data_IF_527279762434
#
_entry.id   IF_527279762434
#
_cell.length_a   1.000
_cell.length_b   1.000
_cell.length_c   1.000
_cell.angle_alpha   90.00
_cell.angle_beta   90.00
_cell.angle_gamma   90.00
#
_symmetry.space_group_name_H-M   'P 1'
#
loop_
_entity.id
_entity.type
_entity.pdbx_description
1 polymer ?
#
# COMPACT_ATOMS: atom_id res chain seq x y z
N UNK A 1 -16.74 5.32 -16.08
CA UNK A 1 -15.40 5.23 -16.35
C UNK A 1 -15.10 3.80 -16.57
N UNK A 2 -15.33 2.79 -16.27
CA UNK A 2 -14.84 1.37 -16.92
C UNK A 2 -15.02 1.29 -17.97
N UNK A 3 -16.11 1.28 -18.71
CA UNK A 3 -16.21 1.21 -20.40
C UNK A 3 -15.67 2.30 -21.39
N UNK A 4 -15.49 3.11 -20.53
CA UNK A 4 -14.52 3.99 -21.19
C UNK A 4 -13.00 4.27 -21.43
N UNK A 5 -12.48 3.14 -20.53
CA UNK A 5 -11.14 2.30 -20.06
C UNK A 5 -11.13 0.92 -21.38
N UNK A 6 -12.08 0.98 -22.06
CA UNK A 6 -11.76 -0.82 -22.93
C UNK A 6 -12.05 -1.81 -22.10
N UNK A 7 -12.95 -2.09 -20.76
CA UNK A 7 -13.33 -3.03 -20.37
C UNK A 7 -14.69 -3.44 -21.16
N UNK A 8 -15.05 -4.77 -21.79
CA UNK A 8 -15.95 -5.10 -22.10
C UNK A 8 -16.91 -5.79 -21.10
N UNK A 9 -16.66 -6.34 -20.01
CA UNK A 9 -17.43 -6.93 -19.43
C UNK A 9 -17.36 -6.02 -17.84
N UNK A 10 -18.91 -5.77 -17.86
CA UNK A 10 -18.95 -4.46 -16.35
C UNK A 10 -20.06 -5.27 -15.27
N UNK A 11 -19.10 -6.06 -14.27
CA UNK A 11 -20.31 -6.44 -12.69
C UNK A 11 -20.96 -5.44 -12.38
N UNK A 12 -22.18 -4.99 -12.13
CA UNK A 12 -22.56 -3.74 -11.09
C UNK A 12 -23.06 -4.61 -10.23
N UNK A 13 -22.91 -4.39 -8.92
CA UNK A 13 -23.06 -4.58 -7.69
C UNK A 13 -24.93 -4.25 -7.24
N UNK A 14 -26.09 -4.75 -7.61
CA UNK A 14 -26.84 -4.29 -7.61
C UNK A 14 -27.10 -3.95 -6.29
N UNK A 15 -27.68 -2.66 -6.24
CA UNK A 15 -28.14 -1.42 -5.19
C UNK A 15 -26.67 -0.76 -4.81
N UNK A 16 -25.79 -1.15 -5.50
CA UNK A 16 -24.22 -0.33 -5.26
C UNK A 16 -24.05 -0.22 -3.46
N UNK A 17 -23.53 1.08 -3.54
CA UNK A 17 -23.11 1.40 -2.25
C UNK A 17 -24.23 1.69 -1.09
N UNK A 18 -25.45 1.62 -1.97
CA UNK A 18 -26.78 1.71 -0.32
C UNK A 18 -27.31 0.51 0.08
N UNK A 19 -26.62 -0.20 -0.74
CA UNK A 19 -26.95 -1.77 -0.26
C UNK A 19 -25.95 -2.43 0.02
N UNK A 20 -25.14 -1.79 0.21
CA UNK A 20 -23.58 -2.45 0.90
C UNK A 20 -23.73 -2.55 2.30
N UNK A 21 -23.91 -3.55 2.92
CA UNK A 21 -23.65 -3.73 4.53
C UNK A 21 -22.19 -4.47 5.18
N UNK A 22 -21.26 -4.34 4.39
CA UNK A 22 -20.35 -4.77 5.08
C UNK A 22 -19.79 -3.13 5.77
N UNK A 23 -17.87 -3.01 6.00
CA UNK A 23 -17.27 -1.77 6.24
C UNK A 23 -17.27 -0.88 5.28
N UNK A 24 -17.38 -0.13 5.43
CA UNK A 24 -16.93 1.47 4.67
C UNK A 24 -15.81 1.96 4.95
N UNK A 25 -14.93 2.81 4.25
CA UNK A 25 -13.55 3.49 3.93
C UNK A 25 -13.81 4.52 5.50
N UNK A 26 -12.75 4.70 6.74
CA UNK A 26 -13.06 5.14 7.65
C UNK A 26 -12.05 5.94 7.40
N UNK A 27 -11.89 7.29 8.09
CA UNK A 27 -10.72 8.51 7.85
C UNK A 27 -10.98 9.78 7.32
N UNK A 28 -10.34 10.96 6.84
CA UNK A 28 -9.97 11.72 6.49
C UNK A 28 -10.06 11.80 5.12
N UNK A 29 -10.34 12.39 3.51
CA UNK A 29 -9.50 12.31 2.46
C UNK A 29 -7.83 12.91 2.47
N UNK A 30 -7.53 12.97 3.47
CA UNK A 30 -5.98 13.94 3.19
C UNK A 30 -5.03 12.67 4.23
N UNK A 31 -6.01 11.43 4.72
CA UNK A 31 -5.63 10.24 5.61
C UNK A 31 -4.29 9.86 4.99
N UNK A 32 -3.03 9.87 5.31
CA UNK A 32 -1.76 9.39 4.86
C UNK A 32 -1.08 10.89 3.92
N UNK A 33 -1.56 11.37 3.60
CA UNK A 33 -0.81 12.80 3.09
C UNK A 33 0.35 13.73 3.94
N UNK A 34 -0.02 13.25 5.27
CA UNK A 34 1.24 13.95 6.08
C UNK A 34 2.63 14.08 5.97
N UNK A 35 3.29 12.93 4.40
CA UNK A 35 4.50 12.81 4.10
C UNK A 35 4.44 13.81 2.81
N UNK A 36 3.08 14.45 2.66
CA UNK A 36 3.40 15.52 1.23
C UNK A 36 2.51 16.67 1.89
N UNK A 37 3.54 17.58 1.80
CA UNK A 37 3.24 18.95 1.90
C UNK A 37 2.83 19.96 0.58
N UNK A 38 3.39 19.35 -0.27
CA UNK A 38 2.38 19.36 -1.60
C UNK A 38 3.68 20.07 -2.30
N UNK A 39 4.47 20.59 -1.76
CA UNK A 39 5.94 21.40 -2.36
C UNK A 39 6.87 20.39 -3.47
N UNK A 40 7.22 19.10 -2.88
CA UNK A 40 7.80 18.27 -3.19
C UNK A 40 8.14 17.75 -4.75
N UNK A 41 9.42 17.76 -5.26
CA UNK A 41 10.33 17.55 -6.35
C UNK A 41 9.40 15.85 -6.77
N UNK A 42 9.67 15.57 -7.82
CA UNK A 42 9.39 14.67 -8.60
C UNK A 42 10.48 13.04 -7.83
N UNK A 43 11.62 13.63 -7.89
CA UNK A 43 13.03 12.65 -6.73
C UNK A 43 12.02 12.79 -5.56
N UNK A 44 11.59 13.62 -4.80
CA UNK A 44 11.09 13.48 -3.51
C UNK A 44 10.04 12.73 -3.70
N UNK A 45 8.82 12.91 -4.27
CA UNK A 45 8.21 12.13 -4.45
C UNK A 45 8.44 10.67 -4.99
N UNK A 46 9.15 10.10 -5.97
CA UNK A 46 9.79 9.17 -5.78
C UNK A 46 10.42 7.97 -4.56
N UNK A 47 10.95 8.91 -3.89
CA UNK A 47 11.53 8.40 -2.43
C UNK A 47 10.72 8.29 -1.54
N UNK A 48 9.73 9.27 -1.54
CA UNK A 48 8.69 9.17 0.03
C UNK A 48 7.87 7.82 -0.53
N UNK A 49 7.16 7.45 -2.00
CA UNK A 49 6.53 6.16 -2.49
C UNK A 49 7.21 5.27 -2.21
N UNK A 50 8.48 4.92 -2.13
CA UNK A 50 9.49 3.77 -1.77
C UNK A 50 9.64 3.65 -0.53
N UNK A 51 9.37 4.61 0.04
CA UNK A 51 9.83 4.22 1.94
C UNK A 51 8.00 3.37 2.06
N UNK A 52 7.01 4.46 1.51
CA UNK A 52 5.36 3.80 1.95
C UNK A 52 5.89 2.07 1.69
N UNK A 53 6.31 1.82 0.61
CA UNK A 53 6.35 0.33 0.00
C UNK A 53 6.90 -0.45 0.66
N UNK A 54 8.45 0.18 1.25
CA UNK A 54 9.31 -0.26 2.31
C UNK A 54 8.46 -0.98 3.62
N UNK A 55 7.99 0.29 4.34
CA UNK A 55 7.45 0.25 5.52
C UNK A 55 6.05 -0.71 5.53
N UNK A 56 5.38 -0.66 4.09
CA UNK A 56 4.42 -1.94 3.82
C UNK A 56 4.83 -3.28 4.29
N UNK A 57 6.03 -3.61 3.36
CA UNK A 57 6.48 -4.56 3.30
C UNK A 57 7.50 -5.30 4.35
N UNK A 58 7.74 -4.18 5.41
CA UNK A 58 8.06 -4.83 6.62
C UNK A 58 7.36 -4.88 7.65
N UNK A 59 6.05 -4.12 7.48
CA UNK A 59 5.22 -4.59 8.27
C UNK A 59 4.15 -6.12 7.86
N UNK A 60 4.31 -6.05 6.83
CA UNK A 60 3.87 -8.03 6.00
C UNK A 60 5.07 -9.02 6.49
N UNK A 61 5.96 -8.74 6.75
CA UNK A 61 7.05 -9.37 7.29
C UNK A 61 6.69 -9.97 8.90
N UNK A 62 6.81 -8.68 9.58
CA UNK A 62 6.64 -8.90 11.08
C UNK A 62 5.46 -9.45 11.13
N UNK A 63 4.18 -9.28 10.57
CA UNK A 63 3.11 -9.80 10.82
C UNK A 63 3.07 -11.46 10.30
N UNK A 64 3.73 -12.01 9.44
CA UNK A 64 4.02 -13.10 8.88
C UNK A 64 4.93 -13.80 10.06
N UNK A 65 5.75 -13.30 10.91
CA UNK A 65 6.36 -14.05 11.95
C UNK A 65 5.71 -13.92 12.77
N UNK A 66 4.41 -13.60 13.78
CA UNK A 66 3.51 -12.96 14.49
C UNK A 66 2.52 -14.05 15.01
N UNK A 67 1.61 -14.73 13.33
CA UNK A 67 0.55 -15.45 13.19
C UNK A 67 1.22 -16.72 13.46
N UNK A 68 -0.03 -17.83 13.99
CA UNK A 68 0.34 -19.65 13.84
C UNK A 68 -0.06 -20.14 12.87
N UNK A 69 -1.04 -19.51 12.28
CA UNK A 69 -1.70 -20.47 11.07
C UNK A 69 -1.00 -20.27 9.70
N UNK A 70 -0.34 -21.48 9.43
CA UNK A 70 0.84 -21.40 7.81
C UNK A 70 0.43 -20.76 6.62
N UNK A 71 -1.10 -20.44 6.42
CA UNK A 71 -1.54 -20.24 5.13
C UNK A 71 -1.49 -18.91 5.20
N UNK A 72 -1.75 -18.42 6.82
CA UNK A 72 -1.73 -16.88 6.98
C UNK A 72 -0.33 -16.38 6.82
N UNK A 73 0.20 -16.91 7.73
CA UNK A 73 2.18 -16.75 7.37
C UNK A 73 2.58 -16.40 6.18
N UNK A 74 2.22 -17.74 4.85
CA UNK A 74 2.55 -17.76 3.42
C UNK A 74 1.83 -16.47 2.72
N UNK A 75 0.48 -16.33 3.09
CA UNK A 75 -0.52 -15.09 2.50
C UNK A 75 0.69 -13.83 2.56
N UNK A 76 0.71 -13.57 4.13
CA UNK A 76 2.02 -12.61 4.76
C UNK A 76 2.83 -12.25 3.72
N UNK A 77 3.96 -13.26 3.80
CA UNK A 77 5.57 -13.35 3.12
C UNK A 77 4.80 -13.05 1.56
N UNK A 78 3.65 -13.72 0.87
CA UNK A 78 3.47 -13.38 -0.42
C UNK A 78 3.67 -11.64 -0.35
N UNK A 79 2.29 -10.76 0.30
CA UNK A 79 2.11 -9.43 -0.08
C UNK A 79 3.35 -9.01 0.41
N UNK A 80 4.03 -9.33 1.39
CA UNK A 80 5.92 -8.63 1.10
C UNK A 80 6.77 -8.78 0.47
N UNK A 81 6.61 -9.95 -1.02
CA UNK A 81 7.20 -10.25 -1.93
C UNK A 81 6.41 -8.88 -3.00
N UNK A 82 5.46 -9.25 -3.23
CA UNK A 82 5.00 -7.66 -4.31
C UNK A 82 5.31 -6.15 -3.62
N UNK A 83 5.38 -6.02 -2.89
CA UNK A 83 6.21 -4.64 -2.23
C UNK A 83 7.37 -4.76 -2.91
N UNK A 84 8.42 -5.38 -2.81
CA UNK A 84 9.37 -5.54 -3.68
C UNK A 84 9.40 -5.48 -5.15
N UNK A 85 8.14 -6.11 -5.75
CA UNK A 85 8.27 -5.26 -7.15
C UNK A 85 7.48 -4.08 -7.58
N UNK A 86 7.35 -3.10 -6.24
CA UNK A 86 6.76 -2.03 -6.11
C UNK A 86 8.14 -0.94 -5.84
N UNK A 87 8.51 -1.66 -5.26
CA UNK A 87 9.94 -0.78 -5.15
C UNK A 87 10.91 -0.75 -6.30
N UNK A 88 11.17 -1.85 -6.87
CA UNK A 88 11.89 -2.00 -8.26
C UNK A 88 11.47 -1.31 -9.84
N UNK A 89 9.78 -0.91 -9.71
CA UNK A 89 9.31 0.02 -10.15
C UNK A 89 9.76 1.52 -9.88
N UNK A 90 9.28 1.73 -8.61
CA UNK A 90 9.72 3.23 -8.52
C UNK A 90 11.35 3.61 -8.28
N UNK A 91 12.07 2.29 -8.36
CA UNK A 91 13.53 2.71 -8.15
C UNK A 91 13.93 3.13 -9.99
N UNK A 92 13.30 1.92 -10.94
CA UNK A 92 13.34 2.17 -12.28
C UNK A 92 12.83 3.33 -12.57
N UNK A 93 12.01 4.05 -12.15
CA UNK A 93 11.14 5.55 -12.69
C UNK A 93 12.04 6.49 -11.98
N UNK A 94 12.76 6.71 -10.80
CA UNK A 94 13.42 7.18 -10.40
C UNK A 94 15.22 7.32 -11.21
N UNK A 95 15.63 6.17 -11.85
CA UNK A 95 17.00 6.22 -12.22
C UNK A 95 16.52 6.84 -13.91
N UNK A 96 15.14 6.22 -14.60
CA UNK A 96 14.84 7.10 -16.16
C UNK A 96 14.67 8.23 -15.71
N UNK A 97 14.19 8.73 -14.52
CA UNK A 97 13.73 10.10 -14.56
C UNK A 97 15.35 11.62 -14.26
N UNK A 98 15.43 10.82 -13.43
CA UNK A 98 16.76 11.24 -12.78
C UNK A 98 18.25 11.46 -13.89
N UNK A 99 18.50 10.43 -14.35
CA UNK A 99 19.41 9.44 -15.22
C UNK A 99 20.70 9.07 -14.02
N UNK A 100 20.07 9.35 -12.71
CA UNK A 100 21.51 8.59 -11.70
C UNK A 100 21.42 7.19 -11.65
N UNK A 101 22.15 6.57 -11.87
CA UNK A 101 22.63 5.10 -11.40
C UNK A 101 22.76 4.90 -10.02
N UNK A 102 22.03 4.46 -9.00
CA UNK A 102 21.97 3.72 -7.69
C UNK A 102 21.33 2.73 -7.75
N UNK A 103 21.69 2.35 -6.37
CA UNK A 103 21.19 0.69 -5.97
C UNK A 103 20.22 0.73 -4.80
N UNK A 104 19.72 -0.29 -4.84
CA UNK A 104 18.58 -0.51 -4.00
C UNK A 104 18.78 0.11 -2.51
N UNK A 105 20.10 -0.41 -2.22
CA UNK A 105 20.79 -0.06 -0.96
C UNK A 105 21.06 1.14 -0.63
N UNK A 106 21.61 1.88 -1.96
CA UNK A 106 22.04 3.17 -2.05
C UNK A 106 20.01 3.93 -1.74
N UNK A 107 19.35 3.74 -2.33
CA UNK A 107 18.14 4.23 -2.18
C UNK A 107 17.36 4.24 -1.26
N UNK A 108 17.18 2.71 -0.70
CA UNK A 108 17.47 2.60 0.77
C UNK A 108 17.75 3.56 1.91
N UNK A 109 18.88 3.97 2.04
CA UNK A 109 19.77 4.01 2.80
C UNK A 109 19.56 5.80 2.96
N UNK A 110 18.72 6.67 1.66
CA UNK A 110 18.41 8.25 1.70
C UNK A 110 16.70 7.98 2.26
N UNK A 111 16.01 6.91 2.97
CA UNK A 111 15.05 6.98 3.50
C UNK A 111 15.18 7.67 5.26
N UNK A 112 14.93 8.85 5.32
CA UNK A 112 15.50 9.31 6.72
C UNK A 112 14.22 8.44 7.67
N UNK A 113 13.61 7.72 7.43
CA UNK A 113 12.49 7.20 8.12
C UNK A 113 11.40 6.15 7.86
N UNK A 114 11.22 4.31 7.64
CA UNK A 114 10.32 3.80 7.34
C UNK A 114 9.39 4.39 7.98
N UNK A 115 8.02 4.82 7.18
CA UNK A 115 6.23 4.83 7.57
C UNK A 115 6.17 4.17 6.35
N UNK A 116 5.09 3.75 7.40
CA UNK A 116 4.22 2.39 6.21
C UNK A 116 3.52 2.81 5.53
N UNK A 117 2.53 2.71 4.33
CA UNK A 117 2.09 3.13 3.53
C UNK A 117 0.31 3.50 4.17
N UNK A 118 -0.15 4.81 3.68
CA UNK A 118 -1.34 5.49 4.13
C UNK A 118 -0.83 6.10 5.60
N UNK A 119 -0.20 6.40 5.70
CA UNK A 119 0.57 7.11 6.54
C UNK A 119 0.65 6.97 7.95
N UNK A 120 -0.16 5.60 8.36
CA UNK A 120 -0.48 4.91 9.96
C UNK A 120 0.96 4.10 10.05
N UNK A 121 0.90 3.57 11.47
CA UNK A 121 1.85 2.23 12.17
C UNK A 121 0.78 1.22 12.07
N UNK A 122 1.91 0.48 12.01
CA UNK A 122 0.90 -1.06 12.27
C UNK A 122 0.13 -1.05 13.33
N UNK A 123 0.08 -0.88 14.52
CA UNK A 123 -0.43 -0.34 15.60
C UNK A 123 -1.74 0.19 15.13
N UNK A 124 -1.87 1.51 14.71
CA UNK A 124 -2.84 2.34 14.31
C UNK A 124 -3.57 0.90 13.17
N UNK A 125 -2.94 0.49 11.96
CA UNK A 125 -3.82 -0.53 11.16
C UNK A 125 -4.96 -1.72 11.90
N UNK A 126 -3.57 -1.92 13.04
CA UNK A 126 -4.45 -3.16 14.01
C UNK A 126 -5.73 -2.92 14.59
N UNK A 127 -5.50 -1.51 15.40
CA UNK A 127 -6.20 -0.69 16.09
C UNK A 127 -7.34 -0.54 15.64
N UNK A 128 -7.33 0.16 14.29
CA UNK A 128 -8.70 0.36 13.49
C UNK A 128 -9.64 -0.67 12.77
N UNK A 129 -8.97 -1.65 12.17
CA UNK A 129 -8.73 -2.35 10.92
C UNK A 129 -9.65 -3.73 12.10
N UNK A 130 -8.80 -3.89 13.01
CA UNK A 130 -9.09 -5.21 13.84
C UNK A 130 -9.47 -6.20 12.73
N UNK A 131 -8.10 -6.53 12.20
CA UNK A 131 -8.70 -7.83 11.42
C UNK A 131 -8.64 -9.20 12.34
N UNK A 132 -9.30 -9.81 11.75
CA UNK A 132 -8.82 -11.66 12.20
C UNK A 132 -7.66 -12.14 11.98
N UNK A 133 -6.93 -11.99 12.72
CA UNK A 133 -5.54 -12.28 11.93
C UNK A 133 -4.93 -13.73 11.66
N UNK A 134 -6.32 -14.37 12.14
CA UNK A 134 -6.71 -16.15 11.49
C UNK A 134 -7.08 -16.18 10.58
N UNK A 135 -7.63 -15.04 10.12
CA UNK A 135 -8.82 -15.42 8.61
C UNK A 135 -7.97 -14.68 7.13
N UNK A 136 -8.09 -15.41 6.76
CA UNK A 136 -6.65 -15.29 5.20
C UNK A 136 -8.12 -13.92 4.55
N UNK A 137 -9.58 -14.33 4.52
CA UNK A 137 -10.16 -13.08 3.84
C UNK A 137 -9.90 -11.62 4.37
N UNK A 138 -9.82 -11.90 5.87
CA UNK A 138 -9.29 -10.91 6.61
C UNK A 138 -8.08 -9.86 6.13
N UNK A 139 -7.25 -10.84 6.27
CA UNK A 139 -5.92 -10.31 5.94
C UNK A 139 -6.00 -9.28 4.18
N UNK A 140 -6.53 -10.31 3.20
CA UNK A 140 -6.95 -10.02 2.17
C UNK A 140 -7.73 -8.41 1.71
N UNK A 141 -8.78 -8.25 2.88
CA UNK A 141 -9.40 -7.17 2.74
C UNK A 141 -8.75 -6.12 3.47
N UNK A 142 -8.08 -6.54 4.22
CA UNK A 142 -6.78 -4.80 5.16
C UNK A 142 -5.83 -4.98 4.23
N UNK A 143 -5.65 -6.17 3.30
CA UNK A 143 -4.50 -5.73 2.46
C UNK A 143 -4.96 -4.68 1.06
N UNK A 144 -5.89 -5.18 0.83
CA UNK A 144 -6.85 -4.50 -0.44
C UNK A 144 -7.03 -2.90 0.32
N UNK A 145 -7.48 -2.42 1.01
CA UNK A 145 -7.71 -1.32 1.56
C UNK A 145 -6.53 -0.29 1.79
N UNK A 146 -5.54 -1.08 2.47
CA UNK A 146 -4.26 -0.42 2.06
C UNK A 146 -3.62 -0.05 1.22
N UNK A 147 -4.04 -0.95 -0.12
CA UNK A 147 -3.46 -0.74 -1.79
C UNK A 147 -4.41 0.19 -1.97
N UNK A 148 -5.68 0.19 -2.12
CA UNK A 148 -6.91 0.95 -2.66
C UNK A 148 -6.36 2.54 -1.90
N UNK A 149 -5.59 2.91 -1.01
CA UNK A 149 -5.23 4.18 -0.55
C UNK A 149 -4.00 4.65 -1.40
N UNK A 150 -3.15 3.72 -1.24
CA UNK A 150 -2.05 3.43 -2.22
C UNK A 150 -2.34 4.21 -3.45
N UNK A 151 -3.13 3.65 -4.21
CA UNK A 151 -3.50 3.96 -5.50
C UNK A 151 -4.42 5.32 -5.51
N UNK A 152 -5.31 5.35 -4.44
CA UNK A 152 -5.79 7.18 -4.53
C UNK A 152 -4.88 8.01 -4.26
N UNK A 153 -3.59 7.52 -3.78
CA UNK A 153 -2.63 8.65 -3.64
C UNK A 153 -1.51 8.89 -4.97
N UNK A 154 -1.14 7.35 -5.45
CA UNK A 154 -0.73 8.15 -6.50
C UNK A 154 -1.34 8.63 -7.66
N UNK A 155 -2.90 8.56 -8.04
CA UNK A 155 -3.37 9.46 -8.47
C UNK A 155 -3.69 10.95 -8.74
N UNK A 156 -3.26 11.40 -7.62
CA UNK A 156 -3.45 12.92 -7.11
C UNK A 156 -2.29 13.52 -7.68
#
# INVERSE_FOLDING_TARGET
>A
MLKGKGFSDIYNLAGGIRDWKSPVAVGTPDQGLDLFDGSEGLEETLLIGFALEQGLREFYLSMSSEVEQDDVAELFSTLAEVEVRHQEQLLKQYQKMTGKSISIEEFISQIVQPMMEGGMSTAEYLSRYQPDLSSVSDILSLALSIEAQALDLYQR
#
